data_IF_522814506750
#
_entry.id   IF_522814506750
#
_cell.length_a   1.000
_cell.length_b   1.000
_cell.length_c   1.000
_cell.angle_alpha   90.00
_cell.angle_beta   90.00
_cell.angle_gamma   90.00
#
_symmetry.space_group_name_H-M   'P 1'
#
loop_
_entity.id
_entity.type
_entity.pdbx_description
1 polymer ?
#
# COMPACT_ATOMS: atom_id res chain seq x y z
N UNK A 1 -25.86 25.90 13.25
CA UNK A 1 -24.67 25.72 14.38
C UNK A 1 -24.26 24.54 13.91
N UNK A 2 -25.16 23.22 13.60
CA UNK A 2 -25.05 21.87 12.84
C UNK A 2 -23.98 21.27 11.91
N UNK A 3 -24.64 22.55 10.71
CA UNK A 3 -24.04 23.12 9.38
C UNK A 3 -22.61 22.84 9.53
N UNK A 4 -22.31 24.33 10.30
CA UNK A 4 -20.65 25.19 10.47
C UNK A 4 -19.83 23.98 11.53
N UNK A 5 -20.47 23.01 12.03
CA UNK A 5 -19.67 21.56 12.66
C UNK A 5 -19.59 20.73 11.71
N UNK A 6 -20.52 20.48 10.91
CA UNK A 6 -20.26 19.40 10.09
C UNK A 6 -19.26 19.78 8.46
N UNK A 7 -19.22 21.04 8.40
CA UNK A 7 -18.13 21.37 7.63
C UNK A 7 -16.72 21.62 8.05
N UNK A 8 -16.83 21.86 9.47
CA UNK A 8 -15.42 21.87 9.94
C UNK A 8 -14.99 20.45 10.42
N UNK A 9 -15.63 19.47 10.64
CA UNK A 9 -15.25 17.90 10.67
C UNK A 9 -15.01 17.57 9.38
N UNK A 10 -15.70 18.16 8.25
CA UNK A 10 -15.41 17.27 6.99
C UNK A 10 -13.61 18.04 6.26
N UNK A 11 -13.64 19.06 6.89
CA UNK A 11 -12.53 19.87 6.51
C UNK A 11 -10.92 19.48 7.27
N UNK A 12 -11.38 19.15 8.61
CA UNK A 12 -9.84 18.58 9.34
C UNK A 12 -9.66 17.24 8.94
N UNK A 13 -10.82 16.28 8.71
CA UNK A 13 -10.50 14.58 8.39
C UNK A 13 -10.00 14.77 7.05
N UNK A 14 -10.65 15.36 5.92
CA UNK A 14 -9.83 15.34 4.68
C UNK A 14 -8.43 16.22 4.55
N UNK A 15 -8.41 17.06 5.58
CA UNK A 15 -7.19 17.62 5.59
C UNK A 15 -5.77 17.03 6.14
N UNK A 16 -6.46 15.90 7.18
CA UNK A 16 -5.28 14.70 7.94
C UNK A 16 -5.20 13.77 7.04
N UNK A 17 -5.98 13.49 5.97
CA UNK A 17 -5.66 12.06 4.84
C UNK A 17 -4.83 12.74 3.70
N UNK A 18 -5.11 13.90 3.68
CA UNK A 18 -4.38 14.81 2.61
C UNK A 18 -2.96 14.98 3.01
N UNK A 19 -2.64 15.25 4.27
CA UNK A 19 -1.60 15.11 5.21
C UNK A 19 -0.30 14.26 5.26
N UNK A 20 -1.28 13.02 5.31
CA UNK A 20 -0.73 11.61 5.17
C UNK A 20 -0.23 11.10 4.10
N UNK A 21 -0.92 11.05 3.24
CA UNK A 21 -0.31 10.75 1.65
C UNK A 21 0.59 11.76 1.08
N UNK A 22 0.87 13.10 1.45
CA UNK A 22 1.72 14.13 1.23
C UNK A 22 3.29 13.35 2.49
N UNK A 23 3.09 13.33 3.23
CA UNK A 23 3.91 13.12 4.32
C UNK A 23 4.60 11.50 3.82
N UNK A 24 3.88 10.59 3.01
CA UNK A 24 4.39 9.50 3.14
C UNK A 24 5.10 9.46 1.42
N UNK A 25 4.78 10.33 0.78
CA UNK A 25 5.30 10.97 -0.41
C UNK A 25 6.52 11.63 -0.44
N UNK A 26 6.59 11.98 0.95
CA UNK A 26 7.73 13.38 1.35
C UNK A 26 8.76 12.58 2.20
N UNK A 27 8.71 11.04 2.64
CA UNK A 27 9.95 10.41 3.20
C UNK A 27 10.06 9.24 3.05
N UNK A 28 9.38 8.70 1.39
CA UNK A 28 10.21 8.36 0.92
C UNK A 28 9.60 6.42 1.34
N UNK A 29 8.82 6.36 1.78
CA UNK A 29 8.35 5.15 2.43
C UNK A 29 8.19 4.93 3.50
N UNK A 30 9.30 5.27 4.82
CA UNK A 30 9.19 5.15 6.18
C UNK A 30 7.12 5.18 6.51
N UNK A 31 6.68 4.40 7.24
CA UNK A 31 5.36 4.31 7.71
C UNK A 31 5.24 5.01 8.94
N UNK A 32 6.13 5.94 9.65
CA UNK A 32 5.83 6.69 10.39
C UNK A 32 6.36 8.49 10.01
N UNK A 33 5.66 9.14 9.08
CA UNK A 33 6.65 10.29 9.09
C UNK A 33 5.81 11.33 10.02
N UNK A 34 6.64 11.58 10.93
CA UNK A 34 6.12 12.50 12.25
C UNK A 34 5.42 13.78 12.08
N UNK A 35 4.37 13.90 12.69
CA UNK A 35 3.50 14.70 13.33
C UNK A 35 3.95 16.27 12.69
N UNK A 36 5.30 16.35 12.77
CA UNK A 36 6.07 17.69 12.32
C UNK A 36 5.99 17.87 10.53
N UNK A 37 6.09 16.86 9.47
CA UNK A 37 5.50 16.95 8.35
C UNK A 37 4.08 17.24 8.11
N UNK A 38 3.75 16.89 8.64
CA UNK A 38 1.85 17.14 8.28
C UNK A 38 1.94 18.82 9.44
N UNK A 39 2.48 19.15 9.97
CA UNK A 39 2.63 20.51 10.18
C UNK A 39 3.12 21.78 9.40
N UNK A 40 3.80 21.47 8.98
CA UNK A 40 4.62 22.05 8.02
C UNK A 40 3.91 21.91 6.62
N UNK A 41 3.38 21.03 5.98
CA UNK A 41 2.69 20.89 5.10
C UNK A 41 1.32 21.46 5.11
N UNK A 42 0.72 21.89 6.61
CA UNK A 42 -0.46 22.27 6.93
C UNK A 42 -0.01 24.10 6.85
N UNK A 43 1.34 24.32 7.56
CA UNK A 43 1.34 25.98 7.55
C UNK A 43 1.74 26.39 6.14
N UNK A 44 2.60 25.38 4.81
CA UNK A 44 2.02 25.65 3.53
C UNK A 44 1.40 25.85 2.96
N UNK A 45 -0.12 24.94 2.82
CA UNK A 45 -1.18 25.25 2.48
C UNK A 45 -1.83 26.41 3.08
N UNK A 46 -1.69 26.76 4.55
CA UNK A 46 -2.42 27.81 4.63
C UNK A 46 -1.69 29.06 3.94
N UNK A 47 -0.24 29.18 4.71
CA UNK A 47 0.28 30.26 3.48
C UNK A 47 -0.30 30.80 2.05
N UNK A 48 -0.07 29.47 1.11
CA UNK A 48 -0.43 29.62 0.00
C UNK A 48 -1.54 30.05 -0.34
N UNK A 49 -2.72 29.82 0.23
CA UNK A 49 -4.18 30.43 0.82
C UNK A 49 -4.22 31.64 0.95
N UNK A 50 -3.80 32.25 1.73
CA UNK A 50 -3.38 33.68 2.00
C UNK A 50 -2.82 34.59 0.48
N UNK A 51 -1.46 33.52 0.43
CA UNK A 51 -1.12 34.37 -0.59
C UNK A 51 -2.48 34.83 -2.11
N UNK A 52 -2.93 33.67 -2.86
CA UNK A 52 -3.67 33.46 -3.38
C UNK A 52 -4.94 34.44 -2.87
N UNK A 53 -5.13 34.49 -2.20
CA UNK A 53 -6.57 35.73 -1.52
C UNK A 53 -6.12 36.60 -1.55
N UNK A 54 -5.08 37.33 -1.35
CA UNK A 54 -4.24 38.78 -1.14
C UNK A 54 -4.13 38.82 -2.85
N UNK A 55 -3.59 38.02 -3.77
CA UNK A 55 -3.30 38.11 -5.00
C UNK A 55 -4.62 38.45 -6.22
N UNK A 56 -5.38 38.23 -5.71
CA UNK A 56 -6.60 37.80 -6.74
C UNK A 56 -8.30 37.68 -6.25
N UNK A 57 -8.13 37.34 -4.58
CA UNK A 57 -9.19 36.93 -4.49
C UNK A 57 -9.75 35.59 -4.43
N UNK A 58 -11.18 35.47 -4.50
CA UNK A 58 -11.90 34.29 -4.72
C UNK A 58 -11.47 33.51 -6.26
N UNK A 59 -11.52 34.67 -7.03
CA UNK A 59 -11.34 34.20 -8.93
C UNK A 59 -10.20 33.56 -8.87
N UNK A 60 -9.01 34.06 -7.87
CA UNK A 60 -7.80 33.47 -8.26
C UNK A 60 -7.66 32.08 -7.60
N UNK A 61 -8.24 31.99 -6.45
CA UNK A 61 -8.31 30.60 -5.60
C UNK A 61 -8.83 29.77 -6.38
N UNK A 62 -9.79 29.93 -7.26
CA UNK A 62 -10.69 29.38 -8.09
C UNK A 62 -9.71 28.71 -9.47
N UNK A 63 -9.41 29.85 -9.69
CA UNK A 63 -8.42 29.34 -11.21
C UNK A 63 -7.12 28.70 -10.79
N UNK A 64 -6.45 28.95 -9.68
CA UNK A 64 -5.41 28.79 -9.10
C UNK A 64 -5.34 26.64 -8.96
N UNK A 65 -6.61 26.32 -8.55
CA UNK A 65 -6.87 25.02 -8.01
C UNK A 65 -7.38 24.65 -9.38
N UNK A 66 -8.17 24.92 -10.00
CA UNK A 66 -8.29 24.02 -11.41
C UNK A 66 -7.08 24.20 -12.18
N UNK A 67 -6.40 24.89 -12.40
CA UNK A 67 -5.00 24.42 -12.92
C UNK A 67 -4.07 24.04 -12.39
N UNK A 68 -4.03 23.33 -11.21
CA UNK A 68 -3.64 22.05 -10.13
C UNK A 68 -3.71 20.74 -10.52
N UNK A 69 -5.44 20.71 -10.56
CA UNK A 69 -6.37 19.81 -10.33
C UNK A 69 -5.75 18.93 -11.85
N UNK A 70 -6.01 20.00 -12.99
CA UNK A 70 -6.00 19.82 -14.19
C UNK A 70 -4.78 18.40 -14.90
N UNK A 71 -3.26 18.62 -14.49
CA UNK A 71 -2.62 17.84 -14.91
C UNK A 71 -2.59 16.60 -13.81
N UNK A 72 -3.34 16.46 -12.37
CA UNK A 72 -3.12 15.71 -11.13
C UNK A 72 -4.48 15.03 -11.92
N UNK A 73 -5.72 15.39 -12.70
CA UNK A 73 -6.80 14.53 -13.48
C UNK A 73 -5.73 13.64 -14.47
N UNK A 74 -5.06 13.87 -14.92
CA UNK A 74 -4.22 13.06 -15.92
C UNK A 74 -3.51 11.75 -15.66
N UNK A 75 -3.03 12.07 -14.33
CA UNK A 75 -2.43 11.03 -13.69
C UNK A 75 -3.23 10.26 -12.92
N UNK A 76 -4.17 11.00 -12.66
CA UNK A 76 -5.74 9.93 -11.88
C UNK A 76 -6.02 8.94 -13.30
N UNK A 77 -6.06 9.28 -14.06
CA UNK A 77 -6.60 8.82 -15.29
C UNK A 77 -5.73 7.72 -15.65
N UNK A 78 -4.38 7.78 -15.87
CA UNK A 78 -3.46 7.12 -15.96
C UNK A 78 -3.61 5.69 -14.83
N UNK A 79 -3.55 6.37 -13.36
CA UNK A 79 -3.51 5.12 -12.35
C UNK A 79 -4.80 4.50 -12.78
N UNK A 80 -5.95 5.06 -12.80
CA UNK A 80 -7.29 4.27 -13.22
C UNK A 80 -7.00 3.11 -14.28
N UNK A 81 -6.21 3.44 -15.38
CA UNK A 81 -5.84 2.52 -16.30
C UNK A 81 -4.88 1.34 -16.22
N UNK A 82 -4.10 1.46 -15.08
CA UNK A 82 -2.91 0.95 -14.33
C UNK A 82 -3.55 -0.50 -13.76
N UNK A 83 -4.79 -0.07 -12.94
CA UNK A 83 -5.63 -0.73 -11.70
C UNK A 83 -6.42 -1.30 -12.63
N UNK A 84 -6.75 -0.60 -13.80
CA UNK A 84 -7.40 -1.76 -14.60
C UNK A 84 -7.05 -3.16 -15.75
N UNK A 85 -5.87 -2.81 -15.21
CA UNK A 85 -4.90 -4.01 -16.17
C UNK A 85 -4.10 -4.40 -15.34
N UNK A 86 -3.67 -4.33 -14.24
CA UNK A 86 -3.23 -5.13 -13.18
C UNK A 86 -4.26 -5.86 -12.62
N UNK A 87 -5.63 -5.46 -12.46
CA UNK A 87 -6.91 -6.66 -12.00
C UNK A 87 -6.74 -8.06 -12.97
N UNK A 88 -7.40 -6.95 -14.24
CA UNK A 88 -7.14 -7.94 -15.63
C UNK A 88 -6.23 -9.14 -15.52
N UNK A 89 -5.00 -8.68 -15.90
CA UNK A 89 -4.03 -9.31 -15.70
C UNK A 89 -4.07 -10.80 -14.29
N UNK A 90 -3.94 -10.21 -13.17
CA UNK A 90 -4.44 -11.33 -11.59
C UNK A 90 -5.52 -12.14 -12.05
N UNK A 91 -6.71 -11.66 -12.73
CA UNK A 91 -7.88 -12.61 -12.62
C UNK A 91 -7.35 -13.83 -14.02
N UNK A 92 -6.46 -13.36 -15.34
CA UNK A 92 -6.22 -14.32 -15.89
C UNK A 92 -5.53 -15.14 -15.74
N UNK A 93 -4.77 -14.57 -14.69
CA UNK A 93 -3.61 -15.79 -13.79
C UNK A 93 -4.63 -16.91 -13.11
N UNK A 94 -5.55 -16.43 -12.40
CA UNK A 94 -6.29 -17.20 -11.42
C UNK A 94 -7.23 -18.03 -12.38
N UNK A 95 -7.75 -17.83 -13.54
CA UNK A 95 -8.34 -18.45 -14.52
C UNK A 95 -7.33 -19.75 -15.20
N UNK A 96 -5.91 -19.20 -15.03
CA UNK A 96 -4.91 -20.26 -15.51
C UNK A 96 -4.79 -21.61 -14.74
N UNK A 97 -4.51 -20.98 -13.49
CA UNK A 97 -4.57 -22.10 -12.76
C UNK A 97 -5.00 -23.03 -12.29
N UNK A 98 -6.73 -23.64 -12.81
CA UNK A 98 -7.36 -24.58 -12.67
C UNK A 98 -7.49 -25.15 -13.92
N UNK A 99 -6.42 -25.30 -15.02
CA UNK A 99 -6.52 -26.21 -15.68
C UNK A 99 -5.18 -27.00 -15.77
N UNK A 100 -4.41 -26.86 -14.39
CA UNK A 100 -3.38 -27.56 -14.21
C UNK A 100 -4.06 -28.63 -13.14
N UNK A 101 -4.40 -29.58 -13.73
CA UNK A 101 -4.30 -30.92 -12.71
C UNK A 101 -3.32 -31.41 -13.09
N UNK A 102 -3.03 -31.18 -12.00
CA UNK A 102 -1.89 -31.97 -11.17
C UNK A 102 -2.63 -33.39 -10.72
N UNK A 103 -2.82 -34.31 -11.31
CA UNK A 103 -2.76 -35.62 -10.82
C UNK A 103 -1.74 -36.48 -11.00
N UNK A 104 -1.12 -36.79 -10.14
CA UNK A 104 0.24 -37.35 -9.58
C UNK A 104 1.61 -37.00 -8.77
N UNK A 105 1.41 -36.62 -7.48
CA UNK A 105 2.59 -38.04 -6.84
C UNK A 105 2.32 -38.80 -6.39
N UNK A 106 1.73 -40.05 -6.25
CA UNK A 106 1.79 -40.84 -5.56
C UNK A 106 2.01 -41.44 -4.55
N UNK A 107 2.57 -41.26 -2.92
CA UNK A 107 3.78 -41.16 -1.85
C UNK A 107 4.26 -42.79 -2.58
N UNK A 108 5.65 -42.34 -2.86
CA UNK A 108 6.41 -43.44 -3.18
C UNK A 108 6.84 -44.01 -2.26
N UNK A 109 5.90 -45.07 -2.28
CA UNK A 109 6.16 -46.53 -1.56
C UNK A 109 7.26 -47.10 -2.14
N UNK A 110 8.49 -47.02 -1.06
CA UNK A 110 9.47 -47.34 -1.66
C UNK A 110 11.17 -47.08 -0.77
N UNK A 111 10.83 -46.88 0.70
CA UNK A 111 11.27 -46.57 1.89
C UNK A 111 11.21 -47.89 3.08
N UNK A 112 11.31 -49.42 2.32
CA UNK A 112 11.47 -50.25 2.92
C UNK A 112 11.80 -51.30 2.36
N UNK A 113 13.46 -51.36 2.17
CA UNK A 113 14.80 -51.82 1.15
C UNK A 113 15.99 -50.93 1.81
N UNK A 114 16.41 -51.31 2.97
CA UNK A 114 17.87 -51.44 3.03
C UNK A 114 18.44 -50.76 4.23
N UNK A 115 17.79 -51.85 5.88
CA UNK A 115 18.63 -51.58 6.80
C UNK A 115 18.38 -52.94 7.43
N UNK A 116 18.95 -53.91 6.85
CA UNK A 116 18.86 -55.50 7.46
C UNK A 116 20.35 -55.75 7.23
N UNK A 117 21.36 -55.31 8.15
CA UNK A 117 22.53 -55.61 7.72
C UNK A 117 23.47 -54.91 8.64
N UNK A 118 23.27 -55.11 10.40
CA UNK A 118 24.44 -54.70 11.24
C UNK A 118 24.23 -56.09 12.28
N UNK A 119 25.14 -56.67 12.54
CA UNK A 119 25.25 -57.72 13.31
C UNK A 119 25.76 -57.52 14.70
N UNK A 120 24.63 -57.74 15.61
CA UNK A 120 24.56 -57.91 17.10
C UNK A 120 25.78 -58.69 17.44
N UNK A 121 26.95 -58.01 18.21
CA UNK A 121 28.25 -59.19 18.72
C UNK A 121 28.86 -57.62 19.92
N UNK A 122 28.96 -58.35 21.33
CA UNK A 122 29.27 -58.09 22.75
C UNK A 122 29.21 -56.87 23.33
N UNK A 123 28.16 -56.64 24.21
CA UNK A 123 28.82 -57.76 25.33
C UNK A 123 29.69 -56.79 26.34
N UNK A 124 29.63 -56.20 27.54
CA UNK A 124 30.32 -56.41 28.93
C UNK A 124 31.30 -55.26 28.92
N UNK A 125 31.06 -55.08 30.39
CA UNK A 125 31.82 -54.22 31.32
C UNK A 125 31.42 -52.49 30.99
N UNK A 126 30.47 -51.82 31.94
CA UNK A 126 30.87 -52.18 33.35
C UNK A 126 32.27 -50.78 34.14
N UNK A 127 32.06 -50.51 34.82
CA UNK A 127 32.83 -49.61 35.75
C UNK A 127 32.98 -48.15 35.81
N UNK A 128 32.80 -47.83 37.16
CA UNK A 128 33.26 -46.53 37.30
C UNK A 128 32.07 -45.17 37.20
#
# INVERSE_FOLDING_TARGET
>A
ALFIGLIWIFFVAGADAGTVVLGNMSAGGDEDPARFVRLIWGVVMAALAAVLLVAGGLGALQNGAVLAATPFALVMLALCYCLHKTISEDYREAQRGDGDGEPSKPPGRGESRSEAGRPATKAGAGAR
#
